data_IF_124819615600
#
_entry.id   IF_124819615600
#
_cell.length_a   1.000
_cell.length_b   1.000
_cell.length_c   1.000
_cell.angle_alpha   90.00
_cell.angle_beta   90.00
_cell.angle_gamma   90.00
#
_symmetry.space_group_name_H-M   'P 1'
#
loop_
_entity.id
_entity.type
_entity.pdbx_description
1 polymer ?
#
# COMPACT_ATOMS: atom_id res chain seq x y z
N UNK A 1 16.48 18.70 -6.95
CA UNK A 1 15.39 19.30 -5.38
C UNK A 1 15.31 17.68 -5.41
N UNK A 2 15.00 17.41 -4.06
CA UNK A 2 15.26 15.89 -3.72
C UNK A 2 13.81 15.64 -3.45
N UNK A 3 13.02 14.39 -3.98
CA UNK A 3 12.12 13.84 -4.21
C UNK A 3 11.91 12.63 -2.59
N UNK A 4 12.87 12.81 -1.72
CA UNK A 4 13.37 11.94 -1.10
C UNK A 4 11.79 11.43 -0.02
N UNK A 5 11.40 10.47 0.34
CA UNK A 5 9.81 10.41 1.39
C UNK A 5 10.30 11.10 2.04
N UNK A 6 9.17 11.48 3.12
CA UNK A 6 9.26 11.71 4.44
C UNK A 6 7.75 11.25 5.54
N UNK A 7 7.56 10.54 4.50
CA UNK A 7 5.78 10.42 5.34
C UNK A 7 5.84 9.46 6.64
N UNK A 8 7.17 8.51 6.78
CA UNK A 8 7.50 8.03 7.83
C UNK A 8 7.70 9.01 9.25
N UNK A 9 8.86 9.90 8.56
CA UNK A 9 9.02 11.30 9.12
C UNK A 9 8.14 12.17 10.16
N UNK A 10 7.30 12.36 9.29
CA UNK A 10 6.28 12.86 9.56
C UNK A 10 4.82 12.01 10.66
N UNK A 11 4.93 10.95 10.37
CA UNK A 11 4.05 10.04 11.16
C UNK A 11 4.73 9.59 12.55
N UNK A 12 5.86 9.32 12.38
CA UNK A 12 6.36 8.72 14.04
C UNK A 12 7.78 9.52 14.16
N UNK A 13 8.32 10.22 13.36
CA UNK A 13 9.70 10.41 13.73
C UNK A 13 10.18 11.06 15.00
N UNK A 14 8.97 12.01 15.75
CA UNK A 14 9.35 12.19 16.69
C UNK A 14 9.29 10.66 17.98
N UNK A 15 8.99 9.70 17.67
CA UNK A 15 8.93 8.60 18.58
C UNK A 15 10.07 7.66 18.30
N UNK A 16 9.88 7.30 16.97
CA UNK A 16 11.09 6.45 16.38
C UNK A 16 11.91 7.09 15.05
N UNK A 17 12.88 7.61 15.36
CA UNK A 17 13.57 8.73 14.72
C UNK A 17 14.35 7.69 13.57
N UNK A 18 15.04 6.59 14.46
CA UNK A 18 15.58 5.76 13.27
C UNK A 18 14.85 4.42 12.64
N UNK A 19 13.73 4.14 12.92
CA UNK A 19 12.29 3.58 12.21
C UNK A 19 11.79 4.23 11.14
N UNK A 20 11.87 6.00 11.33
CA UNK A 20 11.49 6.52 9.96
C UNK A 20 12.53 7.09 9.22
N UNK A 21 13.23 6.95 9.43
CA UNK A 21 14.89 7.04 8.74
C UNK A 21 14.91 6.12 7.79
N UNK A 22 14.89 4.45 8.42
CA UNK A 22 14.95 3.80 7.32
C UNK A 22 13.86 3.29 6.44
N UNK A 23 12.55 4.02 6.74
CA UNK A 23 10.91 3.62 6.28
C UNK A 23 11.38 4.38 4.98
N UNK A 24 11.72 5.69 5.41
CA UNK A 24 11.80 6.69 4.16
C UNK A 24 12.85 6.86 3.37
N UNK A 25 14.10 6.50 3.90
CA UNK A 25 15.16 6.48 3.29
C UNK A 25 16.01 5.33 2.76
N UNK A 26 15.79 4.20 2.94
CA UNK A 26 15.94 2.46 2.61
C UNK A 26 14.50 2.06 1.95
N UNK A 27 13.42 2.07 2.39
CA UNK A 27 12.43 1.40 1.94
C UNK A 27 12.03 2.09 0.99
N UNK A 28 11.23 3.33 1.26
CA UNK A 28 10.92 4.14 -0.35
C UNK A 28 12.06 4.85 -0.75
N UNK A 29 13.09 5.32 -0.32
CA UNK A 29 13.79 5.81 -0.71
C UNK A 29 14.75 5.25 -1.65
N UNK A 30 15.14 3.07 -1.44
CA UNK A 30 16.23 2.26 -2.67
C UNK A 30 15.18 1.74 -2.45
N UNK A 31 14.62 0.45 -1.48
CA UNK A 31 14.27 -0.47 -2.17
C UNK A 31 13.03 -0.26 -2.96
N UNK A 32 12.01 0.57 -3.10
CA UNK A 32 11.38 0.74 -3.58
C UNK A 32 11.49 1.52 -5.16
N UNK A 33 12.65 2.15 -5.33
CA UNK A 33 13.16 2.32 -6.10
C UNK A 33 14.65 1.38 -7.49
N UNK A 34 14.42 0.16 -6.73
CA UNK A 34 15.37 -0.73 -7.36
C UNK A 34 14.40 -1.33 -8.95
N UNK A 35 15.17 -1.45 -9.62
CA UNK A 35 14.97 -2.03 -11.08
C UNK A 35 14.25 -3.27 -10.78
N UNK A 36 14.55 -4.23 -10.34
CA UNK A 36 14.13 -5.48 -10.30
C UNK A 36 11.99 -5.68 -10.64
N UNK A 37 11.34 -5.13 -9.98
CA UNK A 37 10.33 -4.67 -10.10
C UNK A 37 9.71 -3.26 -10.36
N UNK A 38 8.87 -3.02 -11.34
CA UNK A 38 8.14 -1.84 -10.90
C UNK A 38 7.55 -1.08 -10.26
N UNK A 39 7.19 -0.08 -9.72
CA UNK A 39 6.35 0.73 -8.97
C UNK A 39 5.12 0.05 -9.31
N UNK A 40 4.90 -0.10 -10.25
CA UNK A 40 2.87 -1.14 -10.21
C UNK A 40 3.04 -2.55 -9.71
N UNK A 41 4.03 -3.30 -10.07
CA UNK A 41 4.17 -4.51 -9.29
C UNK A 41 4.14 -4.43 -8.01
N UNK A 42 5.08 -3.41 -7.25
CA UNK A 42 5.59 -3.86 -5.88
C UNK A 42 4.54 -3.05 -5.06
N UNK A 43 3.71 -2.36 -5.65
CA UNK A 43 2.36 -1.75 -4.96
C UNK A 43 1.60 -2.90 -5.34
N UNK A 44 1.43 -4.08 -6.36
CA UNK A 44 0.22 -4.89 -6.24
C UNK A 44 0.73 -6.16 -4.96
N UNK A 45 1.90 -6.74 -5.10
CA UNK A 45 2.35 -7.53 -3.91
C UNK A 45 2.02 -6.94 -2.93
N UNK A 46 2.61 -5.84 -2.40
CA UNK A 46 2.11 -5.28 -1.18
C UNK A 46 0.89 -5.33 -0.73
N UNK A 47 0.12 -4.64 -1.86
CA UNK A 47 -1.26 -4.60 -1.17
C UNK A 47 -1.89 -5.85 -0.86
N UNK A 48 -1.59 -6.77 -1.68
CA UNK A 48 -1.85 -8.87 -1.46
C UNK A 48 -1.46 -8.99 -0.31
N UNK A 49 -0.23 -8.49 0.10
CA UNK A 49 0.38 -8.95 1.42
C UNK A 49 -0.40 -8.53 2.24
N UNK A 50 -0.58 -6.91 2.69
CA UNK A 50 -1.45 -6.58 3.28
C UNK A 50 -2.58 -7.25 3.46
N UNK A 51 -3.67 -7.28 2.49
CA UNK A 51 -5.16 -8.02 2.65
C UNK A 51 -4.70 -9.45 3.14
N UNK A 52 -3.54 -9.82 2.74
CA UNK A 52 -3.26 -11.41 3.18
C UNK A 52 -2.90 -11.75 4.50
N UNK A 53 -2.07 -10.47 5.24
CA UNK A 53 -1.60 -10.39 6.71
C UNK A 53 -2.82 -10.16 7.76
N UNK A 54 -3.61 -9.28 7.03
CA UNK A 54 -5.12 -8.36 7.29
C UNK A 54 -4.16 -6.84 8.31
N UNK A 55 -3.32 -6.19 7.93
CA UNK A 55 -2.63 -5.27 8.12
C UNK A 55 -3.46 -3.98 7.79
N UNK A 56 -4.90 -3.76 8.31
CA UNK A 56 -5.50 -3.14 7.82
C UNK A 56 -5.55 -1.37 7.92
N UNK A 57 -4.31 -1.22 8.45
CA UNK A 57 -3.83 -0.08 9.25
C UNK A 57 -3.35 0.84 8.06
N UNK A 58 -2.24 -0.38 7.35
CA UNK A 58 -1.30 0.33 6.57
C UNK A 58 -2.28 0.01 5.33
N UNK A 59 -3.06 -0.90 5.08
CA UNK A 59 -3.89 -1.04 4.07
C UNK A 59 -4.52 0.23 3.28
N UNK A 60 -5.21 1.27 3.42
CA UNK A 60 -5.45 2.54 2.47
C UNK A 60 -4.36 3.21 2.10
N UNK A 61 -3.48 3.56 2.56
CA UNK A 61 -1.62 4.24 2.07
C UNK A 61 -1.59 3.52 0.82
N UNK A 62 -1.53 2.38 0.98
CA UNK A 62 -0.80 1.39 -0.27
C UNK A 62 -2.08 1.06 -1.38
N UNK A 63 -3.24 1.51 -1.02
CA UNK A 63 -4.13 1.14 -1.89
C UNK A 63 -4.28 2.24 -2.74
N UNK A 64 -4.07 3.52 -2.18
CA UNK A 64 -3.56 4.90 -2.90
C UNK A 64 -2.48 5.02 -3.38
N UNK A 65 -1.31 4.11 -2.85
CA UNK A 65 -0.02 4.42 -3.60
C UNK A 65 -0.24 3.37 -5.11
N UNK A 66 -0.88 2.10 -5.08
CA UNK A 66 -1.29 1.81 -5.54
C UNK A 66 -1.93 2.24 -7.21
N UNK A 67 -2.81 3.04 -6.67
CA UNK A 67 -3.90 3.58 -7.79
C UNK A 67 -2.41 4.45 -8.21
N UNK A 68 -1.69 5.61 -7.76
CA UNK A 68 -0.80 6.15 -7.89
C UNK A 68 0.46 6.11 -9.03
N UNK A 69 0.51 4.26 -8.84
CA UNK A 69 1.59 3.40 -9.60
C UNK A 69 0.86 3.20 -10.69
N UNK A 70 -0.41 3.37 -11.42
CA UNK A 70 -0.89 2.51 -12.10
C UNK A 70 -1.53 1.35 -11.81
N UNK A 71 -2.36 1.29 -11.31
CA UNK A 71 -3.43 -0.01 -10.46
C UNK A 71 -4.62 0.77 -10.58
N UNK A 72 -5.42 0.52 -11.41
CA UNK A 72 -7.30 0.84 -11.49
C UNK A 72 -7.80 0.14 -10.47
N UNK A 73 -9.16 0.88 -10.11
CA UNK A 73 -9.92 0.20 -9.37
C UNK A 73 -10.17 -1.20 -9.76
N UNK A 74 -10.37 -1.32 -10.74
CA UNK A 74 -11.17 -2.60 -11.37
C UNK A 74 -10.30 -3.62 -11.03
N UNK A 75 -8.65 -3.46 -11.29
CA UNK A 75 -7.61 -4.20 -10.97
C UNK A 75 -7.62 -4.70 -9.50
N UNK A 76 -8.09 -3.58 -8.79
CA UNK A 76 -8.14 -3.66 -6.89
C UNK A 76 -8.60 -4.48 -6.68
N UNK A 77 -10.29 -4.45 -7.36
CA UNK A 77 -10.89 -5.16 -7.01
C UNK A 77 -11.09 -6.71 -7.53
N UNK A 78 -10.34 -7.16 -8.56
CA UNK A 78 -9.85 -8.71 -9.20
C UNK A 78 -8.73 -9.01 -8.24
N UNK A 79 -7.70 -8.13 -7.27
CA UNK A 79 -6.78 -8.69 -6.35
C UNK A 79 -8.04 -9.43 -5.61
N UNK A 80 -8.78 -8.56 -4.97
CA UNK A 80 -9.55 -8.91 -3.56
C UNK A 80 -10.20 -10.05 -3.66
N UNK A 81 -10.70 -9.92 -4.94
CA UNK A 81 -11.50 -11.36 -5.47
C UNK A 81 -10.99 -12.59 -5.89
N UNK A 82 -9.69 -12.29 -5.99
CA UNK A 82 -9.14 -13.54 -6.26
C UNK A 82 -8.49 -13.70 -4.58
N UNK A 83 -8.20 -13.33 -4.17
CA UNK A 83 -7.19 -13.27 -2.30
C UNK A 83 -8.66 -13.79 -1.63
N UNK A 84 -9.69 -13.63 -2.16
CA UNK A 84 -11.41 -14.81 -1.37
C UNK A 84 -10.88 -15.82 -1.48
N UNK A 85 -10.25 -16.34 -2.09
CA UNK A 85 -9.95 -18.09 -2.51
C UNK A 85 -8.85 -17.93 -1.98
N UNK A 86 -7.70 -17.21 -1.40
CA UNK A 86 -6.09 -18.06 -1.08
C UNK A 86 -6.20 -17.20 0.37
N UNK A 87 -6.91 -16.37 0.74
CA UNK A 87 -6.78 -16.09 1.90
C UNK A 87 -8.22 -16.01 3.23
N UNK A 88 -9.34 -16.13 2.67
CA UNK A 88 -10.40 -16.20 3.18
C UNK A 88 -11.50 -15.00 2.76
N UNK A 89 -12.82 -15.36 2.35
CA UNK A 89 -14.12 -14.44 2.12
C UNK A 89 -14.14 -13.12 3.06
N UNK A 90 -14.21 -13.76 4.73
CA UNK A 90 -14.00 -12.45 5.80
C UNK A 90 -12.87 -11.42 5.37
N UNK A 91 -11.78 -11.79 5.28
CA UNK A 91 -10.55 -10.86 5.03
C UNK A 91 -10.77 -9.89 3.60
N UNK A 92 -11.49 -11.06 2.71
CA UNK A 92 -11.31 -10.02 1.67
C UNK A 92 -12.71 -9.14 1.98
N UNK A 93 -14.04 -9.69 2.44
CA UNK A 93 -14.83 -8.00 2.64
C UNK A 93 -14.58 -7.17 3.54
N UNK A 94 -13.74 -7.01 4.24
CA UNK A 94 -12.92 -6.30 5.30
C UNK A 94 -11.61 -5.05 4.20
N UNK A 95 -11.51 -5.92 3.03
CA UNK A 95 -10.51 -5.44 2.39
C UNK A 95 -11.10 -4.60 1.17
N UNK A 96 -12.28 -5.38 1.14
CA UNK A 96 -13.02 -4.70 0.03
C UNK A 96 -13.76 -3.14 0.90
N UNK A 97 -14.27 -3.18 1.89
CA UNK A 97 -15.53 -2.10 2.75
C UNK A 97 -14.07 -0.73 2.88
N UNK A 98 -12.55 -1.53 3.23
CA UNK A 98 -11.27 -0.13 3.33
C UNK A 98 -11.62 0.27 1.59
N UNK A 99 -11.22 -0.62 1.21
CA UNK A 99 -10.83 0.22 -0.73
C UNK A 99 -12.01 0.91 -1.30
N UNK A 100 -13.24 0.52 -0.46
CA UNK A 100 -14.81 1.55 -0.95
C UNK A 100 -14.78 3.12 -0.46
N UNK A 101 -13.64 2.63 0.98
CA UNK A 101 -13.89 4.12 1.25
C UNK A 101 -12.51 4.99 0.67
N UNK A 102 -11.12 4.35 0.22
CA UNK A 102 -10.20 5.16 -0.25
C UNK A 102 -10.40 5.52 -1.83
N UNK A 103 -12.19 4.63 -2.06
CA UNK A 103 -12.24 4.72 -3.92
C UNK A 103 -12.98 6.10 -3.99
N UNK A 104 -13.60 5.98 -2.64
CA UNK A 104 -14.78 7.16 -2.32
C UNK A 104 -13.99 8.64 -2.03
N UNK A 105 -13.00 8.53 -1.47
CA UNK A 105 -12.26 9.51 -0.96
C UNK A 105 -11.76 10.23 -2.28
N UNK A 106 -10.86 9.37 -3.01
CA UNK A 106 -10.15 9.57 -4.49
C UNK A 106 -11.35 10.29 -5.22
N UNK A 107 -12.69 9.70 -4.99
CA UNK A 107 -13.34 10.67 -6.66
C UNK A 107 -13.86 11.91 -5.69
N UNK A 108 -13.94 12.34 -4.18
CA UNK A 108 -14.40 13.43 -3.41
C UNK A 108 -13.75 14.29 -4.46
#
# INVERSE_FOLDING_TARGET
MSDQPTVARKAFGHIAPALAAYTDDILFGEVWQRPGLSPRDRSLITVASLIALYRTNELPFHLKKAMENGIGRDELIEVITHLAFYSGWPTANTALTIAQRVFDDASA
#
